data_IF_108130341906
#
_entry.id   IF_108130341906
#
_cell.length_a   1.000
_cell.length_b   1.000
_cell.length_c   1.000
_cell.angle_alpha   90.00
_cell.angle_beta   90.00
_cell.angle_gamma   90.00
#
_symmetry.space_group_name_H-M   'P 1'
#
loop_
_entity.id
_entity.type
_entity.pdbx_description
1 polymer ?
#
# COMPACT_ATOMS: atom_id res chain seq x y z
N UNK A 1 18.21 -17.22 -5.99
CA UNK A 1 16.96 -16.63 -5.88
C UNK A 1 15.93 -17.07 -7.02
N UNK A 2 15.29 -17.95 -6.49
CA UNK A 2 13.92 -18.93 -7.48
C UNK A 2 12.71 -18.37 -7.41
N UNK A 3 12.57 -19.03 -8.46
CA UNK A 3 10.98 -18.51 -8.80
C UNK A 3 9.84 -19.68 -7.34
N UNK A 4 8.94 -18.80 -6.89
CA UNK A 4 8.08 -19.14 -5.85
C UNK A 4 6.52 -19.21 -6.90
N UNK A 5 6.16 -20.70 -6.48
CA UNK A 5 4.83 -21.20 -7.48
C UNK A 5 3.59 -21.54 -6.02
N UNK A 6 4.28 -21.20 -5.00
CA UNK A 6 3.12 -21.24 -3.47
C UNK A 6 3.20 -20.15 -2.61
N UNK A 7 1.91 -19.83 -1.99
CA UNK A 7 1.75 -18.87 -1.22
C UNK A 7 2.79 -18.98 0.19
N UNK A 8 3.48 -18.10 0.69
CA UNK A 8 4.72 -17.72 1.16
C UNK A 8 4.72 -16.17 1.84
N UNK A 9 4.83 -16.37 3.05
CA UNK A 9 4.94 -15.09 3.89
C UNK A 9 6.52 -14.40 3.56
N UNK A 10 6.51 -13.20 3.37
CA UNK A 10 7.76 -12.45 2.94
C UNK A 10 8.80 -12.62 3.90
N UNK A 11 8.12 -12.90 5.48
CA UNK A 11 9.22 -12.91 6.17
C UNK A 11 9.08 -14.10 7.00
N UNK A 12 10.22 -14.90 6.92
CA UNK A 12 10.11 -16.37 7.68
C UNK A 12 9.99 -16.60 8.80
N UNK A 13 9.92 -17.36 9.16
CA UNK A 13 9.25 -17.53 10.91
C UNK A 13 11.12 -17.29 11.91
N UNK A 14 12.05 -17.16 10.87
CA UNK A 14 13.11 -16.33 11.60
C UNK A 14 13.38 -14.65 11.67
N UNK A 15 12.46 -14.23 10.94
CA UNK A 15 12.28 -13.18 11.15
C UNK A 15 12.87 -12.87 9.77
N UNK A 16 13.70 -13.74 9.10
CA UNK A 16 14.59 -13.64 7.51
C UNK A 16 13.55 -13.29 6.37
N UNK A 17 14.06 -12.29 5.48
CA UNK A 17 13.60 -12.48 4.09
C UNK A 17 13.24 -13.54 3.22
N UNK A 18 12.40 -14.17 2.89
CA UNK A 18 12.17 -14.89 1.82
C UNK A 18 12.44 -14.26 0.38
N UNK A 19 13.70 -14.35 -0.21
CA UNK A 19 14.40 -14.22 -1.80
C UNK A 19 13.56 -14.66 -2.80
N UNK A 20 13.41 -14.13 -3.72
CA UNK A 20 12.79 -14.67 -4.83
C UNK A 20 12.02 -14.35 -5.38
N UNK A 21 11.15 -14.39 -6.78
CA UNK A 21 9.80 -13.55 -7.28
C UNK A 21 8.83 -14.77 -7.51
N UNK A 22 7.78 -14.03 -8.28
CA UNK A 22 6.75 -14.71 -8.14
C UNK A 22 5.56 -14.37 -9.58
N UNK A 23 5.38 -15.14 -10.13
CA UNK A 23 4.23 -14.36 -11.47
C UNK A 23 3.07 -14.11 -11.36
N UNK A 24 2.66 -14.66 -10.08
CA UNK A 24 1.41 -14.12 -9.15
C UNK A 24 1.82 -13.69 -7.77
N UNK A 25 0.53 -12.78 -7.48
CA UNK A 25 0.74 -12.24 -5.57
C UNK A 25 0.41 -13.18 -4.91
N UNK A 26 1.67 -13.62 -4.48
CA UNK A 26 1.82 -15.17 -3.49
C UNK A 26 2.08 -14.52 -2.19
N UNK A 27 2.76 -13.23 -1.93
CA UNK A 27 3.20 -12.64 -0.79
C UNK A 27 2.47 -12.66 0.00
N UNK A 28 2.32 -12.74 1.33
CA UNK A 28 1.87 -12.18 2.90
C UNK A 28 2.82 -11.42 3.34
N UNK A 29 2.48 -9.85 2.70
CA UNK A 29 3.50 -8.58 3.48
C UNK A 29 3.26 -8.38 4.78
N UNK A 30 3.95 -9.52 5.41
CA UNK A 30 4.40 -9.62 6.79
C UNK A 30 5.78 -8.82 7.46
N UNK A 31 5.76 -7.86 7.00
CA UNK A 31 7.00 -7.20 6.89
C UNK A 31 7.53 -6.48 8.51
N UNK A 32 6.32 -6.69 9.77
CA UNK A 32 6.33 -6.16 10.79
C UNK A 32 6.73 -7.52 11.61
N UNK A 33 7.48 -8.80 11.09
CA UNK A 33 7.92 -9.87 11.56
C UNK A 33 9.55 -10.05 11.20
N UNK A 34 9.77 -8.78 10.20
CA UNK A 34 11.54 -8.74 10.18
C UNK A 34 12.34 -8.43 11.26
N UNK A 35 13.38 -9.34 11.90
CA UNK A 35 14.15 -9.19 12.88
C UNK A 35 14.60 -7.62 13.04
N UNK A 36 15.08 -7.40 11.47
CA UNK A 36 15.54 -5.97 11.62
C UNK A 36 14.52 -4.75 12.18
N UNK A 37 13.65 -4.77 11.74
CA UNK A 37 12.26 -4.06 12.48
C UNK A 37 12.35 -4.14 13.95
N UNK A 38 12.55 -5.11 14.91
CA UNK A 38 12.77 -5.32 16.54
C UNK A 38 14.25 -4.85 17.03
N UNK A 39 15.06 -4.26 16.29
CA UNK A 39 16.70 -4.92 16.35
C UNK A 39 16.63 -3.80 17.23
N UNK A 40 16.11 -2.52 17.01
CA UNK A 40 16.32 -1.04 17.98
C UNK A 40 15.14 -1.31 18.51
N UNK A 41 14.96 0.07 18.80
CA UNK A 41 13.89 0.77 19.46
C UNK A 41 13.11 1.75 18.31
N UNK A 42 13.80 2.34 17.44
CA UNK A 42 13.21 3.34 16.89
C UNK A 42 12.92 2.45 15.33
N UNK A 43 13.13 1.16 15.13
CA UNK A 43 13.88 0.14 14.17
C UNK A 43 11.82 0.44 13.12
N UNK A 44 10.71 0.07 13.68
CA UNK A 44 9.64 0.16 13.36
C UNK A 44 9.09 1.75 12.92
N UNK A 45 9.68 2.70 13.24
CA UNK A 45 9.32 4.22 12.16
C UNK A 45 10.31 4.00 11.40
N UNK A 46 10.99 3.26 10.72
CA UNK A 46 12.16 3.14 9.40
C UNK A 46 11.41 2.38 8.17
N UNK A 47 10.48 1.55 9.15
CA UNK A 47 9.73 1.02 7.98
C UNK A 47 8.60 1.39 7.33
N UNK A 48 8.55 1.18 5.79
CA UNK A 48 7.86 2.09 4.83
C UNK A 48 7.33 1.14 4.41
N UNK A 49 5.89 1.35 4.43
CA UNK A 49 4.44 0.67 3.41
C UNK A 49 3.74 1.42 2.66
N UNK A 50 3.05 1.02 1.63
CA UNK A 50 2.61 1.73 0.90
C UNK A 50 1.71 0.90 -0.24
N UNK A 51 0.30 1.03 -0.63
CA UNK A 51 -0.02 0.65 -1.51
C UNK A 51 -0.54 1.39 -2.62
N UNK A 52 -0.39 1.17 -3.80
CA UNK A 52 -0.91 2.26 -4.84
C UNK A 52 -1.39 1.42 -6.19
N UNK A 53 -2.34 1.90 -6.90
CA UNK A 53 -3.19 1.65 -7.88
C UNK A 53 -3.24 2.82 -8.82
N UNK A 54 -3.34 2.13 -10.10
CA UNK A 54 -3.42 3.20 -11.07
C UNK A 54 -4.31 2.09 -12.26
N UNK A 55 -4.96 3.42 -12.97
CA UNK A 55 -5.88 2.88 -14.38
C UNK A 55 -5.02 3.45 -15.56
N UNK A 56 -5.06 3.20 -16.46
CA UNK A 56 -4.86 4.19 -17.81
C UNK A 56 -5.75 3.40 -18.39
N UNK A 57 -6.44 4.53 -19.42
CA UNK A 57 -7.10 4.12 -20.83
C UNK A 57 -6.48 5.51 -21.89
N UNK A 58 -6.99 5.26 -23.19
CA UNK A 58 -6.35 6.08 -23.79
C UNK A 58 -6.46 7.78 -23.80
N UNK A 59 -7.69 8.15 -23.05
CA UNK A 59 -8.21 9.43 -22.40
C UNK A 59 -7.74 9.70 -20.91
N UNK A 60 -7.23 8.92 -19.82
CA UNK A 60 -7.24 9.12 -18.87
C UNK A 60 -6.58 8.41 -18.25
N UNK A 61 -5.44 8.92 -16.99
CA UNK A 61 -4.40 7.76 -16.01
C UNK A 61 -5.23 8.65 -14.53
N UNK A 62 -5.97 7.65 -13.89
CA UNK A 62 -6.04 7.61 -12.77
C UNK A 62 -4.84 6.98 -11.80
N UNK A 63 -4.68 7.60 -10.56
CA UNK A 63 -3.65 6.82 -9.30
C UNK A 63 -4.05 6.92 -8.04
N UNK A 64 -4.08 6.18 -6.91
CA UNK A 64 -4.54 6.71 -5.39
C UNK A 64 -3.51 6.00 -4.67
N UNK A 65 -2.99 6.34 -3.83
CA UNK A 65 -1.78 5.97 -3.08
C UNK A 65 -2.21 6.47 -1.20
N UNK A 66 -1.78 5.31 -0.43
CA UNK A 66 -1.89 5.31 0.79
C UNK A 66 -0.76 4.56 1.34
N UNK A 67 0.44 6.00 1.69
CA UNK A 67 1.61 5.25 2.11
C UNK A 67 1.90 5.73 3.90
N UNK A 68 2.44 4.49 4.70
CA UNK A 68 2.94 4.54 5.76
C UNK A 68 4.14 4.91 5.97
N UNK A 69 4.60 5.93 6.29
CA UNK A 69 6.03 6.29 6.52
C UNK A 69 6.57 5.97 7.90
N UNK A 70 5.85 5.79 8.92
CA UNK A 70 6.11 5.51 10.11
C UNK A 70 6.06 6.68 10.91
N UNK A 71 6.68 7.81 10.46
CA UNK A 71 6.33 9.17 11.52
C UNK A 71 5.59 9.96 10.57
N UNK A 72 4.70 9.41 9.50
CA UNK A 72 3.58 10.25 8.89
C UNK A 72 3.24 9.51 7.45
N UNK A 73 1.80 9.36 7.35
CA UNK A 73 1.28 8.89 6.46
C UNK A 73 0.65 10.13 5.67
N UNK A 74 0.80 9.50 4.36
CA UNK A 74 0.37 9.95 2.93
C UNK A 74 -0.72 9.33 2.14
N UNK A 75 -1.82 10.51 1.81
CA UNK A 75 -2.73 9.85 0.94
C UNK A 75 -2.67 10.92 -0.46
N UNK A 76 -2.81 10.06 -1.32
CA UNK A 76 -2.70 10.87 -3.07
C UNK A 76 -3.76 10.20 -3.69
N UNK A 77 -4.02 11.02 -4.42
CA UNK A 77 -5.01 10.22 -5.79
C UNK A 77 -5.04 11.96 -6.33
N UNK A 78 -4.50 11.39 -7.60
CA UNK A 78 -4.81 12.22 -9.25
C UNK A 78 -5.74 11.54 -10.02
N UNK A 79 -5.94 12.01 -11.28
CA UNK A 79 -6.48 12.02 -12.20
C UNK A 79 -5.98 13.41 -13.41
N UNK A 80 -5.59 12.47 -14.32
CA UNK A 80 -5.00 13.24 -15.27
C UNK A 80 -5.44 12.39 -16.62
N UNK A 81 -6.33 13.92 -17.38
CA UNK A 81 -6.79 13.95 -18.79
C UNK A 81 -5.62 14.08 -19.64
N UNK A 82 -5.66 13.48 -20.60
CA UNK A 82 -4.56 12.69 -21.26
C UNK A 82 -5.00 13.99 -22.76
N UNK A 83 -6.07 14.23 -23.01
CA UNK A 83 -6.34 14.91 -24.28
C UNK A 83 -6.54 16.49 -24.08
N UNK A 84 -7.08 16.95 -22.37
CA UNK A 84 -7.41 17.73 -22.01
C UNK A 84 -5.96 18.55 -21.41
N UNK A 85 -4.57 17.72 -21.39
CA UNK A 85 -3.44 17.98 -20.56
C UNK A 85 -3.82 18.72 -19.52
N UNK A 86 -4.82 17.86 -18.50
CA UNK A 86 -4.82 18.43 -17.08
C UNK A 86 -4.88 17.75 -15.92
N UNK A 87 -3.92 18.12 -14.94
CA UNK A 87 -3.85 17.19 -14.02
C UNK A 87 -4.69 17.74 -12.62
N UNK A 88 -5.52 17.14 -12.15
CA UNK A 88 -5.93 17.09 -10.63
C UNK A 88 -5.60 16.12 -9.42
N UNK A 89 -4.98 16.87 -8.86
CA UNK A 89 -4.49 16.02 -7.76
C UNK A 89 -4.75 16.44 -6.27
N UNK A 90 -5.11 15.87 -5.23
CA UNK A 90 -5.34 15.66 -4.01
C UNK A 90 -4.61 14.67 -2.97
N UNK A 91 -3.59 15.71 -1.83
CA UNK A 91 -2.47 14.38 -1.30
C UNK A 91 -3.22 15.38 0.24
N UNK A 92 -3.25 14.60 1.46
CA UNK A 92 -3.07 14.68 2.49
C UNK A 92 -1.93 14.31 3.22
N UNK A 93 -1.77 14.37 4.24
CA UNK A 93 -1.31 14.04 4.91
C UNK A 93 -1.34 13.84 6.78
N UNK A 94 -0.75 12.67 7.26
CA UNK A 94 -1.34 12.35 8.69
C UNK A 94 -0.36 12.16 9.60
N UNK A 95 -0.38 13.13 10.65
CA UNK A 95 1.12 13.18 11.26
C UNK A 95 1.30 11.64 11.88
N UNK A 96 2.16 10.87 12.07
CA UNK A 96 2.05 9.57 13.19
C UNK A 96 1.98 8.65 12.55
N UNK A 97 0.83 8.90 11.28
CA UNK A 97 0.08 8.14 10.84
C UNK A 97 -1.11 7.15 10.81
N UNK A 98 -1.57 8.03 12.13
CA UNK A 98 -2.80 7.49 13.22
C UNK A 98 -3.80 6.91 12.13
N UNK A 99 -4.43 5.70 12.32
CA UNK A 99 -6.07 5.71 11.67
C UNK A 99 -5.59 5.40 10.17
N UNK A 100 -4.20 4.80 9.80
CA UNK A 100 -4.17 4.26 8.79
C UNK A 100 -4.17 2.92 8.80
N UNK A 101 -4.45 2.21 7.78
CA UNK A 101 -4.53 0.45 8.08
C UNK A 101 -4.12 0.30 6.67
N UNK A 102 -3.04 -1.05 6.64
CA UNK A 102 -2.50 -1.24 5.67
C UNK A 102 -2.80 -2.87 5.64
N UNK A 103 -3.55 -3.11 4.59
CA UNK A 103 -3.75 -4.93 4.25
C UNK A 103 -2.21 -5.74 4.01
N UNK A 104 -2.36 -6.58 4.80
CA UNK A 104 -1.04 -7.73 4.43
C UNK A 104 -0.92 -8.78 3.53
N UNK A 105 -2.22 -8.44 2.80
CA UNK A 105 -2.26 -9.63 1.40
C UNK A 105 -2.87 -9.00 0.17
N UNK A 106 -1.84 -8.88 -0.90
CA UNK A 106 -2.32 -8.31 -1.79
C UNK A 106 -3.32 -8.62 -2.74
N UNK A 107 -3.99 -9.94 -2.70
CA UNK A 107 -5.28 -10.18 -2.62
C UNK A 107 -6.89 -10.27 -1.77
N UNK A 108 -6.53 -9.54 -0.63
CA UNK A 108 -7.47 -9.73 0.23
C UNK A 108 -7.49 -8.72 1.08
N UNK A 109 -8.33 -7.88 2.16
CA UNK A 109 -8.66 -7.14 2.97
C UNK A 109 -8.62 -5.95 2.28
N UNK A 110 -8.53 -4.64 3.72
CA UNK A 110 -8.72 -3.41 3.36
C UNK A 110 -7.62 -2.71 3.95
N UNK A 111 -7.18 -1.65 2.71
CA UNK A 111 -6.16 -0.27 3.13
C UNK A 111 -6.86 0.37 3.14
N UNK A 112 -6.81 1.27 4.31
CA UNK A 112 -7.61 2.28 4.43
C UNK A 112 -6.63 3.71 5.12
N UNK A 113 -7.36 4.77 4.98
CA UNK A 113 -6.90 6.09 5.73
C UNK A 113 -7.64 7.24 5.41
N UNK A 114 -7.95 8.09 6.84
CA UNK A 114 -8.81 9.10 7.06
C UNK A 114 -7.67 10.51 7.49
N UNK A 115 -7.40 11.75 6.69
CA UNK A 115 -7.34 12.62 7.19
C UNK A 115 -7.95 13.73 7.94
N UNK A 116 -8.20 14.26 9.01
CA UNK A 116 -9.23 14.95 9.55
C UNK A 116 -10.68 14.03 9.51
N UNK A 117 -11.59 14.87 9.12
CA UNK A 117 -13.14 14.38 9.18
C UNK A 117 -13.95 14.43 7.77
N UNK A 118 -13.04 14.84 6.78
CA UNK A 118 -13.40 14.95 5.22
C UNK A 118 -12.53 14.59 4.22
N UNK A 119 -11.75 13.88 4.28
CA UNK A 119 -10.70 13.22 3.64
C UNK A 119 -10.49 11.29 3.83
N UNK A 120 -10.50 10.48 2.91
CA UNK A 120 -10.83 9.22 3.26
C UNK A 120 -10.42 8.57 1.69
N UNK A 121 -9.65 7.75 2.00
CA UNK A 121 -9.17 6.51 1.21
C UNK A 121 -9.44 5.36 1.17
N UNK A 122 -10.10 4.40 0.83
CA UNK A 122 -9.86 2.86 0.96
C UNK A 122 -9.29 2.50 -0.14
N UNK A 123 -9.07 1.22 -0.34
CA UNK A 123 -8.60 0.08 -1.21
C UNK A 123 -9.27 -1.31 -0.58
N UNK A 124 -10.50 -1.42 -1.28
CA UNK A 124 -10.97 -2.80 -0.42
C UNK A 124 -10.53 -4.37 -1.91
N UNK A 125 -9.84 -4.72 -1.40
CA UNK A 125 -9.46 -6.56 -2.69
C UNK A 125 -10.98 -7.51 -2.27
N UNK A 126 -11.51 -7.66 -3.50
CA UNK A 126 -12.51 -8.43 -3.58
C UNK A 126 -12.28 -9.66 -4.66
N UNK A 127 -12.66 -10.28 -4.62
CA UNK A 127 -12.73 -11.73 -5.59
C UNK A 127 -13.08 -11.10 -7.03
N UNK A 128 -13.73 -10.24 -7.18
CA UNK A 128 -14.42 -9.65 -8.39
C UNK A 128 -13.62 -8.38 -8.97
N UNK A 129 -12.47 -7.87 -8.07
CA UNK A 129 -11.53 -7.12 -8.42
C UNK A 129 -11.40 -6.26 -6.92
N UNK A 130 -10.88 -4.71 -7.40
CA UNK A 130 -10.70 -4.05 -6.50
C UNK A 130 -11.34 -2.50 -6.79
N UNK A 131 -11.47 -2.41 -5.27
CA UNK A 131 -12.71 -1.20 -5.18
C UNK A 131 -11.78 -0.04 -4.18
N UNK A 132 -12.21 1.13 -4.86
CA UNK A 132 -11.49 2.03 -4.86
C UNK A 132 -12.52 3.54 -4.22
N UNK A 133 -12.58 3.74 -3.12
CA UNK A 133 -13.53 4.78 -2.32
C UNK A 133 -12.74 6.06 -1.60
N UNK A 134 -13.23 7.14 -2.30
CA UNK A 134 -12.31 8.49 -2.32
C UNK A 134 -13.70 9.50 -1.93
N UNK A 135 -13.59 9.83 -0.54
CA UNK A 135 -14.20 11.17 0.09
C UNK A 135 -13.23 12.48 0.00
#
# INVERSE_FOLDING_TARGET
VGEHTKPLSMINGNGLVNFGWARQPLFDVNMTAAASVHRHIFSAWRLKRWEYFYVATPTVFFAAQIAHLGYLANLTAYLYDIERNVLLERTSNIPFGTGVVLADHPRQGTTSARAGTSKYLQFEMTPEGKHITID
#
